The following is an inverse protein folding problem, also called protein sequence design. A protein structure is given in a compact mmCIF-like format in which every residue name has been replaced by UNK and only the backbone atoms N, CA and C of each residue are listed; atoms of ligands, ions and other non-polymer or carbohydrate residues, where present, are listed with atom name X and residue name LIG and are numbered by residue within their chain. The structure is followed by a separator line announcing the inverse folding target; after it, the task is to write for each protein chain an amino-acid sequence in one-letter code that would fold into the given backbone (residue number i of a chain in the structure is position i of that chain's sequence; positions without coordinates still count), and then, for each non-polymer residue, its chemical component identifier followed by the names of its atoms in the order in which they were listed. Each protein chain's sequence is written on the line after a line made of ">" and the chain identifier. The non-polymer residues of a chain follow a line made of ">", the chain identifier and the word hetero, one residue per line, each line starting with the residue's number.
data_IF_285066335222
#
_entry.id   IF_285066335222
#
_cell.length_a   1.000
_cell.length_b   1.000
_cell.length_c   1.000
_cell.angle_alpha   90.00
_cell.angle_beta   90.00
_cell.angle_gamma   90.00
#
_symmetry.space_group_name_H-M   'P 1'
#
loop_
_entity.id
_entity.type
_entity.pdbx_description
1 polymer ?
#
# COMPACT_ATOMS: atom_id res chain seq x y z
N UNK A 1 -0.22 -2.31 4.03
CA UNK A 1 0.31 -1.72 5.33
C UNK A 1 -0.22 -2.84 6.23
N UNK A 2 0.82 -2.48 7.58
CA UNK A 2 -0.35 -2.80 8.69
C UNK A 2 -0.39 -2.17 9.86
N UNK A 3 -1.00 -2.17 10.73
CA UNK A 3 -1.03 -1.62 12.37
C UNK A 3 -0.48 -2.49 13.06
N UNK A 4 0.97 -2.17 13.73
CA UNK A 4 2.13 -2.64 14.90
C UNK A 4 1.33 -3.03 15.63
N UNK A 5 0.52 -2.19 16.40
CA UNK A 5 -0.14 -2.96 17.87
C UNK A 5 -0.85 -3.58 17.36
N UNK A 6 -1.89 -3.61 16.61
CA UNK A 6 -2.48 -5.06 16.76
C UNK A 6 -1.55 -5.98 16.60
N UNK A 7 -0.59 -6.19 15.16
CA UNK A 7 0.03 -7.20 15.14
C UNK A 7 0.86 -7.69 16.27
N UNK A 8 1.23 -7.14 17.15
CA UNK A 8 1.80 -7.45 17.94
C UNK A 8 0.97 -8.07 19.40
N UNK A 9 0.14 -7.62 19.09
CA UNK A 9 -0.74 -7.79 20.34
C UNK A 9 -1.65 -9.31 19.96
N UNK A 10 -1.63 -9.65 18.60
CA UNK A 10 -2.08 -11.05 18.13
C UNK A 10 -0.84 -11.58 17.95
N UNK A 11 0.09 -11.21 18.02
CA UNK A 11 1.67 -12.13 17.77
C UNK A 11 1.44 -12.10 16.16
N UNK A 12 0.97 -11.39 15.20
CA UNK A 12 0.91 -11.75 13.80
C UNK A 12 2.44 -11.14 12.82
N UNK A 13 2.84 -12.35 12.46
CA UNK A 13 3.60 -11.83 11.62
C UNK A 13 3.52 -10.92 10.69
N UNK A 14 4.50 -9.59 10.00
CA UNK A 14 3.95 -8.86 8.95
C UNK A 14 3.94 -9.44 7.74
N UNK A 15 2.83 -8.76 7.21
CA UNK A 15 2.24 -9.22 5.82
C UNK A 15 3.46 -8.85 5.29
N UNK A 16 3.71 -10.03 4.00
CA UNK A 16 4.85 -10.01 2.79
C UNK A 16 4.54 -10.00 1.69
N UNK A 17 2.78 -10.14 1.17
CA UNK A 17 2.65 -9.77 0.01
C UNK A 17 1.19 -9.24 -0.02
N UNK A 18 0.75 -8.59 -0.99
CA UNK A 18 -0.60 -8.03 -1.31
C UNK A 18 -1.91 -9.78 -1.12
N UNK A 19 -1.17 -10.80 -1.20
CA UNK A 19 -2.03 -11.92 -0.81
C UNK A 19 -2.17 -12.34 0.42
N UNK A 20 -1.63 -11.66 1.10
CA UNK A 20 -1.55 -11.82 2.80
C UNK A 20 -3.12 -11.35 3.24
N UNK A 21 -3.40 -10.43 2.33
CA UNK A 21 -5.02 -9.86 2.86
C UNK A 21 -6.05 -10.57 2.18
N UNK A 22 -5.83 -11.72 1.90
CA UNK A 22 -6.90 -13.28 1.82
C UNK A 22 -6.95 -14.36 2.89
N UNK A 23 -5.85 -13.77 3.77
CA UNK A 23 -5.43 -14.66 4.67
C UNK A 23 -6.47 -15.01 5.61
N UNK A 24 -7.42 -15.53 5.93
CA UNK A 24 -8.65 -15.77 6.98
C UNK A 24 -8.47 -14.92 8.34
N UNK A 25 -7.23 -15.17 8.90
CA UNK A 25 -7.06 -14.84 10.09
C UNK A 25 -7.27 -13.60 10.24
N UNK A 26 -7.29 -12.18 9.03
CA UNK A 26 -7.57 -11.20 8.80
C UNK A 26 -9.02 -10.83 8.63
N UNK A 27 -9.92 -12.50 8.94
CA UNK A 27 -11.48 -12.10 8.49
C UNK A 27 -12.35 -10.90 9.57
N UNK A 28 -12.50 -9.87 9.05
CA UNK A 28 -13.75 -8.56 9.65
C UNK A 28 -12.26 -7.51 9.61
N UNK A 29 -11.01 -7.42 9.07
CA UNK A 29 -9.73 -6.72 9.93
C UNK A 29 -8.98 -5.89 8.55
N UNK A 30 -9.35 -6.53 7.50
CA UNK A 30 -8.97 -5.70 5.91
C UNK A 30 -9.87 -4.11 5.85
N UNK A 31 -9.38 -3.41 5.54
CA UNK A 31 -9.79 -1.85 5.48
C UNK A 31 -9.15 -1.74 4.26
N UNK A 32 -10.26 -1.00 3.14
CA UNK A 32 -9.91 -0.97 1.54
C UNK A 32 -10.53 0.99 1.79
N UNK A 33 -9.94 1.72 0.72
CA UNK A 33 -10.35 2.95 0.41
C UNK A 33 -11.65 2.49 -0.80
N UNK A 34 -12.76 2.81 -0.63
CA UNK A 34 -13.12 2.45 -2.01
C UNK A 34 -12.75 3.04 -3.37
N UNK A 35 -12.87 1.95 -4.26
CA UNK A 35 -12.19 1.81 -5.55
C UNK A 35 -13.07 3.45 -6.57
N UNK A 36 -14.14 3.07 -5.86
CA UNK A 36 -15.16 4.20 -6.80
C UNK A 36 -15.20 5.77 -6.08
N UNK A 37 -14.94 5.62 -4.93
CA UNK A 37 -14.45 6.82 -4.25
C UNK A 37 -13.37 7.38 -4.34
N UNK A 38 -12.05 6.57 -4.19
CA UNK A 38 -10.90 7.17 -4.16
C UNK A 38 -10.07 6.66 -5.23
N UNK A 39 -8.70 7.63 -5.43
CA UNK A 39 -7.88 6.67 -6.49
C UNK A 39 -6.90 5.98 -5.45
N UNK A 40 -6.63 5.79 -4.36
CA UNK A 40 -5.81 4.70 -3.46
C UNK A 40 -6.64 3.80 -3.49
N UNK A 41 -8.10 4.02 -3.95
CA UNK A 41 -9.21 2.56 -3.60
C UNK A 41 -9.03 1.89 -4.83
N UNK A 42 -8.82 2.96 -5.99
CA UNK A 42 -8.78 2.26 -7.61
C UNK A 42 -7.59 1.37 -7.18
N UNK A 43 -6.47 2.51 -6.94
CA UNK A 43 -5.12 1.78 -7.19
C UNK A 43 -4.81 0.44 -6.79
N UNK A 44 -5.25 0.39 -5.16
CA UNK A 44 -5.43 -0.89 -4.76
C UNK A 44 -6.06 -2.40 -5.30
N UNK A 45 -7.15 -1.85 -6.12
CA UNK A 45 -7.70 -2.43 -6.46
C UNK A 45 -7.11 -3.36 -8.01
N UNK A 46 -6.47 -2.08 -8.50
CA UNK A 46 -5.82 -2.69 -10.11
C UNK A 46 -4.50 -3.27 -9.90
N UNK A 47 -3.86 -2.79 -8.36
CA UNK A 47 -2.44 -3.80 -7.88
C UNK A 47 -3.11 -5.56 -8.13
N UNK A 48 -4.15 -5.46 -7.27
CA UNK A 48 -5.31 -6.81 -6.88
C UNK A 48 -5.48 -7.89 -8.87
N UNK A 49 -5.82 -6.32 -9.15
CA UNK A 49 -6.36 -6.98 -10.61
C UNK A 49 -5.45 -7.49 -11.52
N UNK A 50 -4.21 -6.80 -11.30
CA UNK A 50 -2.66 -7.33 -12.27
C UNK A 50 -2.30 -8.63 -11.34
N UNK A 51 -2.17 -9.32 -10.12
CA UNK A 51 -1.91 -10.19 -9.76
C UNK A 51 -2.86 -11.70 -10.19
N UNK A 52 -4.14 -10.87 -10.44
CA UNK A 52 -5.47 -12.01 -10.79
C UNK A 52 -5.21 -12.20 -12.48
N UNK A 53 -3.88 -11.81 -13.09
CA UNK A 53 -3.56 -11.63 -14.63
C UNK A 53 -4.57 -10.78 -15.50
N UNK A 54 -5.42 -9.82 -14.67
CA UNK A 54 -5.75 -8.35 -15.30
C UNK A 54 -5.08 -7.34 -15.97
N UNK A 55 -5.17 -6.60 -16.39
CA UNK A 55 -4.15 -5.07 -16.84
C UNK A 55 -5.12 -4.10 -16.40
N UNK A 56 -4.61 -2.97 -17.87
CA UNK A 56 -5.37 -1.76 -17.44
C UNK A 56 -6.41 -1.56 -18.50
N UNK A 57 -6.41 -2.67 -19.54
CA UNK A 57 -7.61 -2.33 -19.95
C UNK A 57 -8.78 -3.96 -19.54
N UNK A 58 -8.11 -5.02 -18.93
CA UNK A 58 -9.26 -6.12 -18.37
C UNK A 58 -9.23 -6.35 -16.76
N UNK A 59 -10.41 -5.41 -16.48
CA UNK A 59 -10.84 -5.32 -14.73
C UNK A 59 -11.11 -7.05 -14.03
N UNK A 60 -11.91 -7.49 -15.48
CA UNK A 60 -12.73 -8.97 -14.97
C UNK A 60 -11.61 -10.13 -13.97
N UNK A 61 -10.64 -10.05 -14.32
CA UNK A 61 -9.92 -11.20 -13.15
C UNK A 61 -9.76 -10.84 -11.89
N UNK A 62 -9.70 -9.55 -11.71
CA UNK A 62 -9.83 -8.81 -10.26
C UNK A 62 -11.10 -8.57 -9.94
N UNK A 63 -12.16 -8.61 -10.33
CA UNK A 63 -13.61 -8.47 -9.89
C UNK A 63 -13.95 -10.25 -9.21
N UNK A 64 -13.60 -10.76 -10.70
CA UNK A 64 -14.24 -12.51 -10.35
C UNK A 64 -13.59 -13.06 -9.07
N UNK A 65 -12.40 -12.75 -8.62
CA UNK A 65 -11.14 -13.45 -7.67
C UNK A 65 -11.72 -12.32 -6.38
N UNK A 66 -11.98 -11.22 -6.21
CA UNK A 66 -12.16 -10.16 -5.23
C UNK A 66 -12.70 -11.02 -4.11
N UNK A 67 -14.08 -10.92 -4.01
CA UNK A 67 -15.25 -12.08 -3.83
C UNK A 67 -14.88 -13.50 -2.89
N UNK A 68 -13.89 -14.10 -3.36
CA UNK A 68 -13.04 -15.71 -3.35
C UNK A 68 -12.00 -15.33 -2.20
N UNK A 69 -11.38 -13.72 -2.44
CA UNK A 69 -9.64 -13.80 -1.76
C UNK A 69 -9.93 -12.94 -0.92
N UNK A 70 -9.34 -11.20 -0.84
CA UNK A 70 -9.42 -10.43 -0.33
C UNK A 70 -10.91 -10.14 0.66
N UNK A 71 -12.10 -10.14 -0.21
CA UNK A 71 -13.42 -9.24 0.08
C UNK A 71 -13.56 -9.82 1.14
N UNK A 72 -13.98 -11.13 1.60
CA UNK A 72 -14.47 -11.91 2.83
C UNK A 72 -13.91 -11.79 3.75
N UNK A 73 -12.53 -11.30 4.02
CA UNK A 73 -11.90 -10.09 4.93
C UNK A 73 -12.01 -8.41 5.08
N UNK A 74 -12.48 -8.19 3.67
CA UNK A 74 -12.69 -6.79 4.28
C UNK A 74 -13.90 -6.17 5.12
N UNK A 75 -13.79 -5.53 6.17
CA UNK A 75 -14.29 -5.13 7.17
C UNK A 75 -15.50 -3.97 6.66
N UNK A 76 -14.50 -2.34 5.48
CA UNK A 76 -15.52 -1.59 5.15
C UNK A 76 -14.52 -0.97 3.53
N UNK A 77 -14.84 -0.77 3.25
CA UNK A 77 -15.00 0.52 2.03
C UNK A 77 -15.42 2.05 2.31
N UNK A 78 -14.19 2.43 2.92
CA UNK A 78 -14.27 3.91 3.13
C UNK A 78 -13.91 4.50 2.07
N UNK A 79 -14.46 5.99 2.33
CA UNK A 79 -14.29 7.31 1.22
C UNK A 79 -13.38 7.99 1.08
N UNK A 80 -12.28 7.72 2.35
CA UNK A 80 -10.66 8.81 2.25
C UNK A 80 -9.52 8.14 3.37
N UNK A 81 -8.69 8.96 3.23
CA UNK A 81 -7.79 8.48 4.51
C UNK A 81 -8.04 9.01 5.46
N UNK A 82 -8.52 9.85 6.16
CA UNK A 82 -9.00 10.26 7.52
C UNK A 82 -10.23 9.41 8.16
N UNK A 83 -10.74 9.02 7.54
CA UNK A 83 -11.68 7.53 7.87
C UNK A 83 -10.45 6.35 8.27
N UNK A 84 -9.96 6.12 7.48
CA UNK A 84 -8.84 4.91 7.93
C UNK A 84 -7.58 5.48 9.55
N UNK A 85 -7.28 6.77 9.26
CA UNK A 85 -6.82 6.88 10.45
C UNK A 85 -7.45 7.05 11.86
N UNK A 86 -8.68 7.18 11.50
CA UNK A 86 -9.68 6.78 12.82
C UNK A 86 -9.58 5.57 12.80
N UNK A 87 -9.81 4.98 12.26
CA UNK A 87 -9.93 2.78 11.97
C UNK A 87 -8.77 2.23 12.80
N UNK A 88 -7.43 2.90 12.07
CA UNK A 88 -6.11 2.83 12.63
C UNK A 88 -6.12 3.12 14.26
N UNK A 89 -6.02 4.14 14.73
CA UNK A 89 -6.31 4.72 15.92
C UNK A 89 -7.25 3.82 17.00
N UNK A 90 -8.27 3.71 16.68
CA UNK A 90 -8.99 2.63 17.04
C UNK A 90 -9.04 1.08 16.92
N UNK A 91 -8.40 0.40 16.57
CA UNK A 91 -7.63 -0.61 16.33
C UNK A 91 -8.48 -1.54 15.09
N UNK A 92 -9.17 -1.04 14.77
CA UNK A 92 -10.50 -1.79 13.80
C UNK A 92 -9.41 -2.53 12.46
N UNK A 93 -8.64 -1.09 12.17
CA UNK A 93 -7.99 -1.39 10.65
C UNK A 93 -6.59 -2.22 11.04
N UNK A 94 -6.53 -3.63 10.60
CA UNK A 94 -5.45 -3.95 10.91
C UNK A 94 -4.15 -4.44 9.76
N UNK A 95 -5.08 -4.10 8.97
CA UNK A 95 -4.32 -4.57 7.31
C UNK A 95 -4.81 -3.59 6.05
N UNK A 96 -4.14 -2.55 5.45
CA UNK A 96 -5.03 -1.74 4.79
C UNK A 96 -3.85 -1.58 3.65
N UNK A 97 -4.25 -1.67 2.30
CA UNK A 97 -3.48 -1.07 0.75
C UNK A 97 -3.11 0.32 0.65
N UNK A 98 -1.88 0.40 1.54
CA UNK A 98 -1.43 2.19 1.11
C UNK A 98 -0.01 1.53 0.60
N UNK A 99 0.64 2.44 -0.54
CA UNK A 99 1.81 2.16 -0.96
C UNK A 99 2.52 3.04 0.11
N UNK A 100 4.12 2.80 0.45
CA UNK A 100 4.55 3.51 0.80
C UNK A 100 4.84 5.31 0.27
N UNK A 101 4.96 5.55 -0.70
CA UNK A 101 4.72 6.74 -1.57
C UNK A 101 3.30 7.42 -1.23
N UNK A 102 2.52 6.80 -1.95
CA UNK A 102 0.61 7.19 -0.90
C UNK A 102 0.82 7.92 1.06
N UNK A 103 1.41 7.23 1.79
CA UNK A 103 2.12 7.74 3.03
C UNK A 103 3.27 8.74 2.87
N UNK A 104 3.91 9.13 2.01
CA UNK A 104 5.14 9.91 2.21
C UNK A 104 4.24 11.26 1.29
N UNK A 105 3.09 11.23 0.44
CA UNK A 105 2.49 12.27 0.17
C UNK A 105 1.44 12.66 1.23
N UNK A 106 1.05 12.02 2.05
CA UNK A 106 0.40 12.37 3.38
C UNK A 106 0.78 13.20 4.28
N UNK A 107 2.51 12.14 4.62
CA UNK A 107 3.14 13.50 5.48
C UNK A 107 3.48 14.43 4.76
N UNK A 108 3.68 14.29 3.80
CA UNK A 108 3.78 16.08 3.19
C UNK A 108 2.80 17.29 2.97
N UNK A 109 1.43 16.57 2.70
CA UNK A 109 0.31 17.52 3.70
C UNK A 109 0.15 17.68 4.30
N UNK A 110 0.93 18.39 5.61
CA UNK A 110 0.94 18.67 6.94
C UNK A 110 -0.34 18.18 7.56
N UNK A 111 -1.57 16.90 7.40
CA UNK A 111 -2.06 16.98 7.90
C UNK A 111 -2.35 16.30 9.56
N UNK A 112 -2.57 17.11 9.95
CA UNK A 112 -2.14 17.44 11.50
C UNK A 112 -2.56 16.27 12.43
N UNK A 113 -2.04 15.30 13.12
CA UNK A 113 -1.95 14.80 13.75
C UNK A 113 -3.32 13.19 13.74
N UNK A 114 -3.11 12.74 12.92
CA UNK A 114 -4.34 11.64 13.02
C UNK A 114 -3.62 10.23 12.58
N UNK A 115 -3.69 8.73 13.38
CA UNK A 115 -2.89 8.01 13.08
C UNK A 115 -1.41 7.95 12.39
N UNK A 116 -0.88 8.46 13.82
CA UNK A 116 0.86 7.84 13.09
C UNK A 116 1.58 7.02 11.98
N UNK A 117 1.68 7.50 10.54
CA UNK A 117 2.87 6.44 10.21
C UNK A 117 3.80 5.77 10.90
N UNK A 118 4.34 5.93 12.21
CA UNK A 118 4.99 5.30 12.89
C UNK A 118 4.58 4.18 13.06
N UNK A 119 3.15 4.01 13.33
CA UNK A 119 2.63 2.86 14.07
C UNK A 119 2.22 1.96 12.85
N UNK A 120 2.20 2.56 11.87
CA UNK A 120 2.24 1.40 10.56
C UNK A 120 3.45 0.56 9.84
N UNK A 121 3.37 -0.40 9.44
CA UNK A 121 4.48 -1.01 8.64
C UNK A 121 4.09 -1.47 7.27
N UNK A 122 5.25 -1.36 6.20
CA UNK A 122 4.91 -1.34 5.25
C UNK A 122 4.68 -2.97 4.52
N UNK A 123 3.95 -3.23 3.59
CA UNK A 123 4.44 -4.26 3.00
C UNK A 123 5.02 -4.42 1.34
N UNK A 124 6.05 -4.87 1.58
CA UNK A 124 7.08 -4.79 -0.02
C UNK A 124 6.14 -5.19 -1.06
N UNK A 125 6.62 -3.69 -2.04
CA UNK A 125 6.08 -4.95 -3.39
C UNK A 125 6.12 -5.41 -4.12
N UNK A 126 5.00 -5.84 -4.84
CA UNK A 126 5.04 -7.16 -6.12
C UNK A 126 6.38 -7.36 -6.63
N UNK A 127 7.32 -8.25 -6.33
CA UNK A 127 9.00 -8.48 -7.16
C UNK A 127 10.06 -8.58 -6.58
N UNK A 128 10.21 -7.66 -5.18
CA UNK A 128 11.06 -7.47 -4.68
C UNK A 128 11.04 -8.60 -4.00
N UNK A 129 11.95 -10.13 -4.40
CA UNK A 129 13.04 -10.96 -3.50
C UNK A 129 13.70 -10.36 -1.76
N UNK A 130 13.47 -10.55 -1.23
CA UNK A 130 14.42 -9.87 0.22
C UNK A 130 15.87 -10.07 -0.67
N UNK A 131 16.41 -9.09 -0.74
CA UNK A 131 17.85 -8.85 -0.89
C UNK A 131 18.01 -7.69 -2.10
N UNK A 132 17.20 -7.31 -3.52
CA UNK A 132 16.90 -6.74 -4.38
C UNK A 132 17.01 -5.18 -3.75
N UNK A 133 17.22 -4.33 -2.45
CA UNK A 133 17.90 -3.21 -2.39
C UNK A 133 19.17 -2.77 -2.21
N UNK A 134 19.64 -3.24 -2.89
CA UNK A 134 21.50 -2.15 -3.35
C UNK A 134 21.81 -2.54 -4.32
N UNK A 135 21.14 -0.98 -5.37
CA UNK A 135 22.16 -1.14 -6.55
C UNK A 135 21.60 -0.48 -7.55
N UNK A 136 20.77 0.73 -7.28
CA UNK A 136 20.59 1.77 -8.48
C UNK A 136 20.68 3.21 -8.32
N UNK A 137 21.32 3.73 -7.40
CA UNK A 137 21.89 5.09 -6.99
C UNK A 137 23.02 5.38 -8.50
N UNK A 138 22.09 5.34 -9.58
CA UNK A 138 23.43 6.40 -10.51
C UNK A 138 22.56 8.07 -10.53
N UNK A 139 23.85 8.63 -9.75
CA UNK A 139 23.76 9.89 -10.12
C UNK A 139 23.21 10.43 -11.56
N UNK A 140 22.25 11.72 -11.72
CA UNK A 140 22.19 12.47 -12.97
C UNK A 140 23.31 12.89 -13.11
N UNK A 141 23.69 12.96 -14.49
CA UNK A 141 25.05 13.39 -14.96
C UNK A 141 25.60 14.73 -14.52
N UNK A 142 26.12 15.52 -14.23
CA UNK A 142 26.43 16.82 -13.68
C UNK A 142 26.44 17.75 -15.75
N UNK A 143 26.31 18.36 -15.52
CA UNK A 143 27.11 19.00 -16.74
C UNK A 143 28.09 19.62 -17.12
N UNK A 144 29.09 19.39 -17.05
CA UNK A 144 30.55 20.01 -17.06
C UNK A 144 30.52 21.11 -18.21
N UNK A 145 30.46 22.13 -17.70
CA UNK A 145 31.29 23.21 -18.25
C UNK A 145 32.85 23.14 -19.32
N UNK A 146 32.80 23.20 -20.92
CA UNK A 146 33.91 23.60 -21.46
C UNK A 146 34.98 24.32 -21.11
N UNK A 147 35.89 24.09 -20.86
CA UNK A 147 36.97 25.23 -21.33
C UNK A 147 37.56 25.43 -22.78
N UNK A 148 38.10 26.33 -23.04
CA UNK A 148 38.01 26.87 -24.31
C UNK A 148 39.52 26.59 -24.86
N UNK A 149 39.33 26.23 -26.05
CA UNK A 149 40.73 26.45 -26.91
C UNK A 149 40.90 27.67 -27.32
N UNK A 150 42.29 28.23 -27.24
CA UNK A 150 42.73 29.40 -28.29
C UNK A 150 43.51 28.32 -29.06
N UNK A 151 44.17 28.98 -29.88
CA UNK A 151 45.20 28.20 -31.20
C UNK A 151 44.68 29.04 -32.34
#
# INVERSE_FOLDING_TARGET
>A
MYNKKVFDEKKWAPPTSWMDLADPKYKGKVVFQSASGSTFGLHGFLMFNRIQGGDDKNYEPGFKKWPETIGPNVLEYIPNSAKLAEMIQSNEAAIFPLTPTAIARLKKRDIPRAGTVAETGAVPAVGERPGESAGNGRPLPVQQERPGAGG
#
